data_IF_679485421083
#
_entry.id   IF_679485421083
#
_cell.length_a   1.000
_cell.length_b   1.000
_cell.length_c   1.000
_cell.angle_alpha   90.00
_cell.angle_beta   90.00
_cell.angle_gamma   90.00
#
_symmetry.space_group_name_H-M   'P 1'
#
loop_
_entity.id
_entity.type
_entity.pdbx_description
1 polymer ?
#
# COMPACT_ATOMS: atom_id res chain seq x y z
N UNK A 1 -49.99 8.25 13.98
CA UNK A 1 -49.86 9.18 14.86
C UNK A 1 -49.12 8.86 16.49
N UNK A 2 -47.42 9.55 15.88
CA UNK A 2 -46.77 9.65 17.23
C UNK A 2 -45.42 10.09 17.04
N UNK A 3 -45.33 11.06 17.93
CA UNK A 3 -44.82 12.64 18.00
C UNK A 3 -43.46 12.93 17.29
N UNK A 4 -43.47 13.33 16.54
CA UNK A 4 -42.14 13.84 16.42
C UNK A 4 -41.33 14.97 17.19
N UNK A 5 -40.24 15.15 17.81
CA UNK A 5 -39.71 16.21 18.14
C UNK A 5 -38.83 16.56 17.64
N UNK A 6 -38.79 17.99 16.66
CA UNK A 6 -37.89 18.54 16.02
C UNK A 6 -37.50 19.45 17.47
N UNK A 7 -36.05 19.33 17.70
CA UNK A 7 -35.30 20.62 18.48
C UNK A 7 -34.40 21.24 17.13
N UNK A 8 -34.29 22.83 16.97
CA UNK A 8 -33.65 23.29 16.00
C UNK A 8 -32.77 24.29 16.89
N UNK A 9 -31.34 23.97 16.58
CA UNK A 9 -30.51 25.04 17.25
C UNK A 9 -29.93 25.64 16.46
N UNK A 10 -29.89 27.44 16.81
CA UNK A 10 -29.73 28.48 16.16
C UNK A 10 -28.94 28.54 14.73
N UNK A 11 -28.61 27.39 13.66
CA UNK A 11 -27.69 27.80 12.79
C UNK A 11 -27.80 26.62 11.76
N UNK A 12 -29.17 25.47 11.75
CA UNK A 12 -29.93 25.40 10.85
C UNK A 12 -29.53 24.39 10.32
N UNK A 13 -28.63 23.13 10.54
CA UNK A 13 -27.87 21.84 10.00
C UNK A 13 -29.03 20.70 10.44
N UNK A 14 -28.81 20.36 9.22
CA UNK A 14 -29.91 19.19 9.14
C UNK A 14 -29.08 17.57 9.47
N UNK A 15 -29.43 17.23 10.32
CA UNK A 15 -28.45 15.96 10.90
C UNK A 15 -29.86 14.63 10.62
N UNK A 16 -29.82 13.73 9.51
CA UNK A 16 -30.12 12.21 9.38
C UNK A 16 -28.99 12.02 10.11
N UNK A 17 -29.19 10.86 11.39
CA UNK A 17 -28.23 9.62 11.62
C UNK A 17 -28.65 8.59 10.69
N UNK A 18 -28.20 8.11 9.81
CA UNK A 18 -28.37 6.65 9.69
C UNK A 18 -27.93 5.99 10.49
N UNK A 19 -27.88 4.45 10.87
CA UNK A 19 -27.01 3.63 11.23
C UNK A 19 -26.34 2.77 10.08
N UNK A 20 -25.14 2.21 10.01
CA UNK A 20 -24.83 1.43 8.89
C UNK A 20 -23.82 2.31 8.05
N UNK A 21 -22.22 2.04 7.88
CA UNK A 21 -21.75 2.35 6.71
C UNK A 21 -21.39 3.63 6.88
N UNK A 22 -20.39 4.33 7.03
CA UNK A 22 -19.97 5.50 6.62
C UNK A 22 -18.84 5.58 5.41
N UNK A 23 -19.55 6.26 4.11
CA UNK A 23 -19.35 6.10 2.91
C UNK A 23 -18.26 7.49 1.87
N UNK A 24 -17.37 7.86 3.45
CA UNK A 24 -16.44 9.08 2.94
C UNK A 24 -17.38 10.42 3.68
N UNK A 25 -16.80 10.82 4.17
CA UNK A 25 -17.51 12.43 4.81
C UNK A 25 -16.67 13.45 4.22
N UNK A 26 -17.74 14.49 3.65
CA UNK A 26 -17.52 15.87 3.22
C UNK A 26 -17.05 16.79 4.79
N UNK A 27 -15.71 16.87 5.09
CA UNK A 27 -15.73 17.55 6.33
C UNK A 27 -15.41 19.18 6.17
N UNK A 28 -16.56 19.77 6.57
CA UNK A 28 -16.67 21.08 6.55
C UNK A 28 -16.05 22.09 7.64
N UNK A 29 -14.94 21.15 8.64
CA UNK A 29 -14.54 21.26 9.70
C UNK A 29 -13.44 22.53 10.13
N UNK A 30 -13.01 23.03 8.59
CA UNK A 30 -11.74 23.90 8.23
C UNK A 30 -11.86 25.08 7.59
N UNK A 31 -13.05 25.49 6.76
CA UNK A 31 -13.27 26.54 6.10
C UNK A 31 -12.96 26.36 4.87
N UNK A 32 -12.80 25.12 4.06
CA UNK A 32 -12.14 24.33 2.72
C UNK A 32 -13.05 23.95 2.44
N UNK A 33 -14.44 24.74 1.71
CA UNK A 33 -15.48 23.64 1.43
C UNK A 33 -14.96 22.65 0.12
N UNK A 34 -15.48 21.31 0.02
CA UNK A 34 -15.22 20.38 -0.77
C UNK A 34 -14.02 19.31 -0.34
N UNK A 35 -13.47 18.03 0.80
CA UNK A 35 -12.53 17.81 1.05
C UNK A 35 -13.18 16.57 1.14
N UNK A 36 -13.22 14.74 0.78
CA UNK A 36 -13.86 14.18 0.83
C UNK A 36 -12.48 13.23 1.38
N UNK A 37 -12.72 12.45 3.08
CA UNK A 37 -12.07 11.48 3.56
C UNK A 37 -12.40 10.20 3.48
N UNK A 38 -12.05 9.13 2.91
CA UNK A 38 -12.95 7.81 2.68
C UNK A 38 -11.82 6.77 3.72
N UNK A 39 -12.70 5.97 4.23
CA UNK A 39 -12.39 4.34 5.22
C UNK A 39 -12.59 3.22 4.35
N UNK A 40 -11.85 2.17 4.51
CA UNK A 40 -11.85 1.19 4.06
C UNK A 40 -11.80 0.23 5.44
N UNK A 41 -12.99 -0.91 5.54
CA UNK A 41 -13.26 -2.00 6.83
C UNK A 41 -12.39 -3.23 5.75
N UNK A 42 -11.28 -4.06 7.21
CA UNK A 42 -11.25 -5.45 6.50
C UNK A 42 -11.91 -6.26 6.37
N UNK A 43 -11.98 -6.61 4.83
CA UNK A 43 -12.67 -8.13 5.03
C UNK A 43 -11.98 -9.36 5.26
N UNK A 44 -12.49 -10.17 5.63
CA UNK A 44 -11.54 -11.25 6.74
C UNK A 44 -10.36 -11.89 6.34
N UNK A 45 -9.40 -11.55 7.04
CA UNK A 45 -8.16 -12.01 6.40
C UNK A 45 -8.46 -13.57 6.49
N UNK A 46 -7.13 -14.47 5.11
CA UNK A 46 -7.76 -15.73 4.48
C UNK A 46 -7.11 -16.30 5.98
N UNK A 47 -8.24 -17.63 6.27
CA UNK A 47 -7.65 -18.60 7.22
C UNK A 47 -6.83 -19.22 7.74
N UNK A 48 -6.28 -20.00 8.74
CA UNK A 48 -5.25 -20.65 8.58
C UNK A 48 -5.57 -21.85 7.46
N UNK A 49 -6.02 -22.02 6.91
CA UNK A 49 -6.35 -23.38 6.05
C UNK A 49 -6.20 -22.94 3.75
N UNK A 50 -6.14 -21.47 3.95
CA UNK A 50 -6.33 -20.95 2.67
C UNK A 50 -4.64 -20.81 2.53
N UNK A 51 -3.87 -21.17 3.72
CA UNK A 51 -2.11 -20.44 3.30
C UNK A 51 -1.97 -22.12 2.77
N UNK A 52 -1.10 -22.83 1.95
CA UNK A 52 0.06 -23.43 1.39
C UNK A 52 1.24 -23.18 1.88
N UNK A 53 1.96 -24.23 2.60
CA UNK A 53 3.45 -24.03 3.16
C UNK A 53 4.12 -24.47 2.07
N UNK A 54 4.91 -23.51 1.30
CA UNK A 54 5.78 -23.53 0.61
C UNK A 54 7.20 -24.32 1.04
N UNK A 55 7.01 -25.17 -0.06
CA UNK A 55 8.12 -26.79 0.78
C UNK A 55 8.88 -26.85 -0.07
N UNK A 56 9.46 -26.49 -0.91
CA UNK A 56 10.57 -26.39 -1.86
C UNK A 56 10.33 -24.45 -2.77
N UNK A 57 11.79 -24.17 -2.33
CA UNK A 57 12.51 -22.71 -3.05
C UNK A 57 13.31 -23.06 -3.47
N UNK A 58 13.75 -22.44 -5.12
CA UNK A 58 15.42 -22.60 -5.32
C UNK A 58 15.17 -21.07 -5.94
N UNK A 59 16.40 -20.48 -5.80
CA UNK A 59 16.88 -19.29 -6.46
C UNK A 59 18.58 -19.49 -7.01
N UNK A 60 18.60 -18.98 -8.53
CA UNK A 60 19.56 -19.23 -8.98
C UNK A 60 19.67 -17.50 -9.89
N UNK A 61 20.92 -17.94 -10.12
CA UNK A 61 21.63 -16.63 -11.02
C UNK A 61 22.84 -16.83 -11.72
N UNK A 62 23.27 -16.48 -12.86
CA UNK A 62 23.86 -16.85 -14.10
C UNK A 62 25.14 -16.57 -13.61
N UNK A 63 25.70 -15.03 -12.91
CA UNK A 63 26.45 -14.52 -12.90
C UNK A 63 26.89 -14.13 -11.37
N UNK A 64 25.68 -14.21 -10.41
CA UNK A 64 26.47 -13.78 -8.87
C UNK A 64 26.16 -14.92 -7.91
N UNK A 65 27.62 -14.58 -6.95
CA UNK A 65 26.95 -15.51 -5.46
C UNK A 65 25.99 -14.65 -4.82
N UNK A 66 24.44 -15.02 -4.79
CA UNK A 66 23.73 -15.14 -3.26
C UNK A 66 24.32 -15.13 -1.74
N UNK A 67 25.41 -14.49 -1.31
CA UNK A 67 25.92 -14.34 -0.27
C UNK A 67 24.91 -13.31 0.47
N UNK A 68 25.20 -13.49 1.72
CA UNK A 68 23.99 -12.67 2.62
C UNK A 68 24.82 -10.95 2.32
N UNK A 69 26.31 -10.96 2.49
CA UNK A 69 26.77 -9.56 2.17
C UNK A 69 27.09 -9.29 0.56
N UNK A 70 26.99 -9.90 -0.23
CA UNK A 70 26.79 -9.70 -1.44
C UNK A 70 25.88 -8.80 -2.37
N UNK A 71 25.94 -7.19 -2.96
CA UNK A 71 24.98 -7.19 -4.11
C UNK A 71 23.94 -7.87 -5.34
N UNK A 72 22.37 -8.03 -4.74
CA UNK A 72 21.85 -9.31 -4.97
C UNK A 72 21.72 -9.28 -6.80
N UNK A 73 21.96 -10.12 -6.90
CA UNK A 73 21.80 -9.83 -8.68
C UNK A 73 21.33 -9.90 -9.72
N UNK A 74 21.36 -9.05 -11.11
CA UNK A 74 21.01 -7.91 -11.25
C UNK A 74 19.48 -9.34 -12.25
N UNK A 75 19.54 -10.52 -12.33
CA UNK A 75 18.66 -11.64 -12.83
C UNK A 75 18.74 -12.39 -12.17
N UNK A 76 17.28 -13.41 -11.70
CA UNK A 76 17.17 -13.97 -11.06
C UNK A 76 16.31 -15.08 -11.42
N UNK A 77 16.69 -16.22 -11.61
CA UNK A 77 15.38 -17.64 -11.79
C UNK A 77 14.84 -18.28 -10.44
N UNK A 78 13.80 -17.71 -10.27
CA UNK A 78 13.28 -18.22 -8.93
C UNK A 78 11.93 -19.53 -9.25
N UNK A 79 12.34 -20.95 -8.58
CA UNK A 79 11.18 -21.82 -8.83
C UNK A 79 10.71 -21.91 -7.01
N UNK A 80 9.50 -22.16 -7.05
CA UNK A 80 9.03 -22.36 -5.70
C UNK A 80 7.87 -23.39 -5.99
N UNK A 81 7.63 -24.38 -5.07
CA UNK A 81 6.45 -25.37 -5.02
C UNK A 81 5.60 -25.13 -3.67
N UNK A 82 4.53 -25.58 -3.41
CA UNK A 82 3.80 -25.57 -2.15
C UNK A 82 2.80 -27.19 -2.28
N UNK A 83 2.70 -26.93 -0.57
CA UNK A 83 1.87 -28.65 -0.42
C UNK A 83 0.52 -28.73 -0.59
N UNK A 84 0.22 -26.96 -1.86
CA UNK A 84 -1.40 -27.08 -2.56
C UNK A 84 -1.61 -27.55 -3.90
N UNK A 85 -0.11 -27.95 -4.26
CA UNK A 85 0.51 -28.25 -5.59
C UNK A 85 0.82 -27.00 -6.75
N UNK A 86 0.48 -26.06 -5.77
CA UNK A 86 1.37 -24.83 -7.11
C UNK A 86 2.71 -25.04 -7.42
N UNK A 87 3.11 -24.89 -8.41
CA UNK A 87 4.46 -25.08 -9.13
C UNK A 87 4.84 -24.08 -10.50
N UNK A 88 5.47 -23.09 -10.22
CA UNK A 88 5.76 -21.55 -10.59
C UNK A 88 7.31 -21.72 -10.69
N UNK A 89 7.78 -21.60 -11.99
CA UNK A 89 9.23 -20.97 -12.64
C UNK A 89 9.31 -19.97 -13.52
N UNK A 90 9.84 -18.83 -12.94
CA UNK A 90 9.73 -18.12 -13.36
C UNK A 90 11.34 -16.85 -13.68
N UNK A 91 12.09 -15.73 -14.18
CA UNK A 91 12.76 -14.92 -14.23
C UNK A 91 12.23 -13.46 -14.09
N UNK A 92 13.13 -13.57 -13.08
CA UNK A 92 13.31 -11.98 -12.67
C UNK A 92 14.49 -10.72 -12.71
N UNK A 93 14.09 -9.57 -12.87
CA UNK A 93 15.20 -8.69 -13.07
C UNK A 93 14.80 -7.93 -11.95
N UNK A 94 16.18 -6.96 -11.50
CA UNK A 94 16.53 -5.80 -10.59
C UNK A 94 15.64 -4.76 -10.94
N UNK A 95 14.72 -4.45 -10.35
CA UNK A 95 13.77 -3.26 -10.39
C UNK A 95 14.67 -1.89 -9.45
N UNK A 96 15.44 -1.13 -10.44
CA UNK A 96 16.58 -0.32 -9.95
C UNK A 96 15.73 1.21 -9.75
N UNK A 97 14.56 1.32 -10.20
CA UNK A 97 14.06 2.38 -10.35
C UNK A 97 12.82 2.78 -9.30
N UNK A 98 12.43 1.96 -8.24
CA UNK A 98 11.50 1.59 -6.93
C UNK A 98 12.32 2.44 -5.83
N UNK A 99 13.22 3.61 -6.30
CA UNK A 99 13.88 4.23 -4.98
C UNK A 99 14.09 5.05 -5.94
N UNK A 100 14.10 6.47 -5.61
CA UNK A 100 14.27 7.73 -6.41
C UNK A 100 16.08 8.10 -6.47
N UNK A 101 16.54 8.21 -7.75
CA UNK A 101 17.98 8.50 -7.24
C UNK A 101 18.92 9.15 -5.72
N UNK A 102 17.82 10.12 -5.74
CA UNK A 102 18.63 10.67 -3.91
C UNK A 102 17.80 9.99 -3.06
N UNK A 103 17.28 8.88 -2.78
CA UNK A 103 16.06 8.80 -1.71
C UNK A 103 17.02 8.08 -0.22
N UNK A 104 16.90 8.62 0.70
CA UNK A 104 17.34 7.61 1.87
C UNK A 104 16.23 7.24 3.33
N UNK A 105 17.04 6.39 3.57
CA UNK A 105 16.12 5.95 4.55
C UNK A 105 16.50 6.73 6.20
N UNK A 106 15.39 6.90 6.69
CA UNK A 106 15.66 8.08 7.94
C UNK A 106 15.17 6.69 9.17
N UNK A 107 15.99 7.16 10.42
CA UNK A 107 15.25 6.08 11.52
C UNK A 107 15.68 7.17 12.45
N UNK A 108 14.34 7.52 13.63
CA UNK A 108 14.99 8.10 15.04
C UNK A 108 15.27 6.98 16.13
N UNK A 109 16.55 6.31 16.51
CA UNK A 109 17.00 5.70 17.35
C UNK A 109 16.96 6.21 19.04
N UNK A 110 15.70 6.61 19.07
CA UNK A 110 14.99 6.67 20.63
C UNK A 110 14.59 8.44 20.34
N UNK A 111 14.34 8.69 21.59
CA UNK A 111 13.99 9.95 21.76
C UNK A 111 14.38 11.60 21.58
N UNK A 112 15.59 11.44 21.04
CA UNK A 112 16.26 12.42 20.48
C UNK A 112 15.58 12.90 19.02
N UNK A 113 15.30 14.15 18.41
CA UNK A 113 14.87 14.87 17.46
C UNK A 113 15.76 14.48 15.86
N UNK A 114 16.66 14.07 16.03
CA UNK A 114 18.01 13.27 15.18
C UNK A 114 17.82 12.67 14.27
N UNK A 115 17.02 12.60 13.25
CA UNK A 115 17.04 11.84 11.67
C UNK A 115 18.06 11.06 11.59
N UNK A 116 18.32 9.78 11.63
CA UNK A 116 19.47 8.99 11.25
C UNK A 116 19.57 8.80 9.96
N UNK A 117 20.34 9.38 9.03
CA UNK A 117 20.05 9.08 7.63
C UNK A 117 21.51 7.47 7.25
N UNK A 118 20.50 6.51 6.81
CA UNK A 118 20.91 5.68 5.97
C UNK A 118 20.92 5.52 4.60
N UNK A 119 21.95 4.74 4.38
CA UNK A 119 22.16 4.33 2.78
C UNK A 119 20.72 3.17 2.08
N UNK A 120 20.86 3.35 1.14
CA UNK A 120 19.16 2.49 0.24
C UNK A 120 19.66 1.39 0.42
N UNK A 121 18.73 0.41 0.66
CA UNK A 121 18.95 -1.13 0.92
C UNK A 121 19.17 -1.19 -0.98
N UNK A 122 20.36 -2.02 -0.87
CA UNK A 122 21.21 -2.41 -2.03
C UNK A 122 19.49 -3.53 -3.08
N UNK A 123 19.58 -3.13 -3.74
CA UNK A 123 19.09 -4.45 -4.94
C UNK A 123 18.03 -5.48 -4.78
N UNK A 124 17.39 -5.75 -4.23
CA UNK A 124 16.23 -6.45 -3.60
C UNK A 124 14.98 -6.67 -3.75
N UNK A 125 14.53 -5.41 -4.60
CA UNK A 125 13.36 -5.54 -5.91
C UNK A 125 13.47 -6.11 -6.97
N UNK A 126 12.27 -7.01 -7.17
CA UNK A 126 12.72 -7.32 -8.85
C UNK A 126 11.54 -7.27 -9.13
N UNK A 127 11.34 -7.48 -11.07
CA UNK A 127 10.17 -7.96 -11.37
C UNK A 127 10.50 -8.84 -13.06
N UNK A 128 9.32 -9.37 -12.84
CA UNK A 128 9.49 -10.09 -13.99
C UNK A 128 7.47 -10.52 -14.78
N UNK A 129 7.65 -11.09 -15.98
CA UNK A 129 6.66 -11.20 -16.89
C UNK A 129 6.18 -12.93 -16.94
N UNK A 130 4.76 -13.22 -16.87
CA UNK A 130 4.56 -14.57 -16.67
C UNK A 130 3.17 -14.00 -18.16
N UNK A 131 2.94 -15.66 -18.80
CA UNK A 131 1.87 -15.34 -19.40
C UNK A 131 0.62 -14.59 -19.09
N UNK A 132 0.34 -13.53 -19.94
CA UNK A 132 -1.07 -12.63 -19.31
C UNK A 132 -0.63 -11.80 -17.55
N UNK A 133 0.01 -12.08 -17.11
CA UNK A 133 0.44 -11.18 -15.71
C UNK A 133 2.03 -10.84 -15.59
N UNK A 134 1.96 -10.43 -14.21
CA UNK A 134 3.87 -10.39 -13.90
C UNK A 134 3.98 -10.60 -12.74
N UNK A 135 5.00 -10.84 -12.49
CA UNK A 135 5.38 -10.94 -10.69
C UNK A 135 6.48 -9.18 -10.49
N UNK A 136 6.51 -9.59 -9.35
CA UNK A 136 6.64 -8.85 -8.11
C UNK A 136 7.65 -9.55 -7.00
N UNK A 137 9.05 -9.13 -6.88
CA UNK A 137 9.70 -9.95 -6.04
C UNK A 137 10.27 -8.91 -4.93
N UNK A 138 10.35 -9.55 -3.97
CA UNK A 138 10.85 -7.90 -2.95
C UNK A 138 11.92 -10.00 -1.55
N UNK A 139 13.30 -10.01 -1.72
CA UNK A 139 14.30 -10.14 -1.05
C UNK A 139 14.35 -9.77 -0.31
N UNK A 140 14.68 -10.57 1.16
CA UNK A 140 14.64 -10.50 2.56
C UNK A 140 15.75 -11.29 3.18
N UNK A 141 16.06 -12.50 2.45
CA UNK A 141 17.00 -13.07 2.58
C UNK A 141 17.32 -14.37 1.24
N UNK A 142 18.45 -14.72 1.01
CA UNK A 142 18.45 -15.97 -0.12
C UNK A 142 17.32 -16.71 -0.15
N UNK A 143 16.54 -16.94 0.48
CA UNK A 143 15.25 -18.29 0.65
C UNK A 143 14.23 -17.45 0.95
N UNK A 144 14.24 -16.34 1.45
CA UNK A 144 12.97 -15.63 2.16
C UNK A 144 12.76 -14.43 1.39
N UNK A 145 11.53 -14.54 1.21
CA UNK A 145 11.26 -13.13 -0.38
C UNK A 145 9.80 -12.73 0.06
N UNK A 146 9.26 -11.79 -0.04
CA UNK A 146 7.61 -11.65 -0.68
C UNK A 146 7.63 -11.36 -2.32
N UNK A 147 6.63 -12.35 -2.88
CA UNK A 147 6.28 -12.17 -3.91
C UNK A 147 4.55 -11.68 -4.34
N UNK A 148 4.33 -11.24 -5.62
CA UNK A 148 2.86 -11.32 -5.74
C UNK A 148 3.11 -11.26 -7.19
N UNK A 149 2.80 -12.87 -7.58
CA UNK A 149 2.59 -13.35 -8.90
C UNK A 149 1.02 -12.68 -9.55
N UNK A 150 0.92 -12.21 -10.42
CA UNK A 150 -0.48 -12.19 -10.94
C UNK A 150 -0.48 -13.05 -12.17
N UNK A 151 -1.15 -13.97 -12.07
CA UNK A 151 -1.50 -15.29 -12.83
C UNK A 151 -2.70 -14.38 -13.82
N UNK A 152 -3.46 -15.46 -14.92
CA UNK A 152 -4.50 -15.31 -15.68
C UNK A 152 -5.61 -15.01 -14.79
N UNK A 153 -6.07 -15.51 -13.57
CA UNK A 153 -7.11 -15.54 -13.04
C UNK A 153 -7.30 -15.60 -11.41
N UNK A 154 -5.91 -15.58 -10.99
CA UNK A 154 -5.71 -15.12 -9.49
C UNK A 154 -4.32 -14.36 -9.58
N UNK A 155 -3.86 -13.76 -8.25
CA UNK A 155 -2.87 -13.05 -7.77
C UNK A 155 -2.35 -14.44 -6.61
N UNK A 156 -1.10 -15.05 -6.91
CA UNK A 156 -0.37 -16.22 -5.72
C UNK A 156 0.62 -14.65 -5.08
N UNK A 157 0.60 -15.15 -3.65
CA UNK A 157 1.45 -14.41 -2.81
C UNK A 157 2.05 -14.73 -2.38
N UNK A 158 3.43 -14.95 -1.92
CA UNK A 158 4.47 -15.79 -1.64
C UNK A 158 4.73 -14.88 -0.36
N UNK A 159 5.13 -15.33 1.14
CA UNK A 159 5.60 -14.31 2.20
C UNK A 159 6.25 -15.34 3.13
N UNK A 160 6.76 -14.76 4.13
CA UNK A 160 7.17 -15.36 5.32
C UNK A 160 6.34 -15.39 6.12
N UNK A 161 6.09 -16.54 6.72
CA UNK A 161 5.21 -16.84 7.68
C UNK A 161 5.18 -16.09 9.15
N UNK A 162 6.81 -15.48 9.22
CA UNK A 162 6.57 -14.19 10.52
C UNK A 162 5.42 -13.09 9.97
N UNK A 163 5.37 -12.61 8.62
CA UNK A 163 4.47 -11.78 8.77
C UNK A 163 3.09 -12.11 8.72
N UNK A 164 2.32 -13.18 9.34
CA UNK A 164 1.25 -13.61 9.22
C UNK A 164 0.78 -13.66 10.43
N UNK A 165 0.20 -12.85 11.60
CA UNK A 165 -0.44 -13.51 13.07
C UNK A 165 -1.27 -14.95 12.82
N UNK A 166 -1.89 -15.14 11.63
CA UNK A 166 -3.29 -16.58 11.61
C UNK A 166 -2.37 -17.19 10.62
N UNK A 167 -0.96 -17.54 10.51
CA UNK A 167 0.09 -18.00 10.11
C UNK A 167 1.01 -18.99 10.66
N UNK A 168 1.10 -18.26 11.96
CA UNK A 168 2.27 -19.13 12.80
C UNK A 168 2.25 -20.32 13.13
N UNK A 169 1.25 -20.92 13.10
CA UNK A 169 0.88 -22.16 13.54
C UNK A 169 1.19 -23.20 12.61
N UNK A 170 1.52 -22.62 11.25
CA UNK A 170 1.75 -23.50 9.91
C UNK A 170 3.05 -23.70 10.34
N UNK A 171 3.71 -24.69 10.73
CA UNK A 171 5.15 -25.00 10.45
C UNK A 171 5.44 -24.85 9.14
N UNK A 172 6.30 -24.14 8.49
CA UNK A 172 6.87 -24.10 7.31
C UNK A 172 8.85 -24.85 7.72
N UNK A 173 9.01 -25.48 8.18
CA UNK A 173 10.09 -25.87 8.72
C UNK A 173 11.11 -26.01 7.28
N UNK A 174 11.36 -26.34 6.38
CA UNK A 174 11.81 -25.73 4.88
C UNK A 174 12.04 -24.98 4.23
N UNK A 175 11.26 -23.76 4.76
CA UNK A 175 11.40 -22.06 3.80
C UNK A 175 11.58 -21.77 4.99
N UNK A 176 11.08 -21.34 6.14
CA UNK A 176 10.19 -20.55 6.72
C UNK A 176 8.99 -19.59 5.60
N UNK A 177 8.23 -19.89 4.67
CA UNK A 177 7.39 -19.34 3.52
C UNK A 177 5.92 -20.10 3.59
N UNK A 178 5.05 -18.97 3.60
CA UNK A 178 3.70 -19.67 2.78
C UNK A 178 3.57 -18.87 1.96
N UNK A 179 2.25 -19.56 0.70
CA UNK A 179 2.04 -18.77 -0.09
C UNK A 179 0.50 -18.81 0.00
N UNK A 180 -0.41 -17.85 -0.21
CA UNK A 180 -1.52 -18.21 -1.06
C UNK A 180 -2.37 -17.19 -2.18
N UNK A 181 -3.93 -17.14 -2.20
CA UNK A 181 -4.26 -16.72 -3.81
C UNK A 181 -5.57 -15.68 -3.64
N UNK A 182 -5.46 -14.66 -4.38
CA UNK A 182 -6.24 -13.85 -4.08
C UNK A 182 -7.30 -14.36 -5.93
N UNK A 183 -8.25 -14.71 -5.58
CA UNK A 183 -8.78 -14.69 -7.08
C UNK A 183 -9.44 -13.32 -8.04
N UNK A 184 -8.55 -13.57 -9.13
CA UNK A 184 -9.20 -12.54 -10.19
C UNK A 184 -10.35 -13.04 -11.50
N UNK A 185 -11.09 -12.23 -12.04
CA UNK A 185 -11.90 -12.81 -13.01
C UNK A 185 -11.13 -13.32 -13.88
N UNK A 186 -12.21 -14.15 -14.52
CA UNK A 186 -11.73 -14.64 -15.79
C UNK A 186 -11.60 -13.14 -16.83
N UNK A 187 -10.40 -13.29 -17.49
CA UNK A 187 -10.07 -12.55 -18.50
C UNK A 187 -10.65 -13.44 -19.59
N UNK A 188 -11.95 -12.84 -20.28
CA UNK A 188 -12.15 -13.80 -21.66
C UNK A 188 -12.08 -12.91 -22.69
N UNK A 189 -11.21 -13.38 -23.52
CA UNK A 189 -11.00 -12.62 -24.82
C UNK A 189 -12.45 -13.01 -25.97
N UNK A 190 -13.03 -11.63 -26.16
CA UNK A 190 -13.80 -11.30 -27.06
C UNK A 190 -13.64 -11.62 -28.71
N UNK A 191 -13.54 -12.81 -28.93
CA UNK A 191 -13.11 -12.47 -30.43
C UNK A 191 -14.18 -11.93 -31.69
N UNK A 192 -14.16 -10.17 -31.16
CA UNK A 192 -14.84 -9.87 -32.28
C UNK A 192 -13.94 -8.23 -32.46
N UNK A 193 -13.12 -8.27 -33.09
CA UNK A 193 -12.37 -6.91 -34.14
C UNK A 193 -11.03 -6.42 -32.80
N UNK A 194 -10.75 -5.78 -33.67
CA UNK A 194 -8.73 -5.25 -33.09
C UNK A 194 -8.44 -4.67 -32.13
N UNK A 195 -7.92 -4.82 -31.31
CA UNK A 195 -7.37 -3.74 -29.96
C UNK A 195 -8.88 -3.86 -28.99
N UNK A 196 -8.72 -4.41 -28.11
CA UNK A 196 -9.43 -4.28 -26.87
C UNK A 196 -8.78 -4.99 -25.93
N UNK A 197 -8.23 -5.21 -24.83
CA UNK A 197 -7.74 -5.82 -23.61
C UNK A 197 -9.12 -5.48 -22.73
N UNK A 198 -10.38 -6.49 -22.25
CA UNK A 198 -11.54 -6.05 -22.01
C UNK A 198 -11.45 -6.31 -20.70
N UNK A 199 -10.18 -6.67 -19.26
CA UNK A 199 -10.20 -6.87 -18.25
C UNK A 199 -9.11 -6.74 -17.62
N UNK A 200 -8.06 -6.44 -18.02
CA UNK A 200 -7.02 -5.92 -16.78
C UNK A 200 -5.86 -5.16 -18.39
N UNK A 201 -5.58 -4.12 -18.38
CA UNK A 201 -4.59 -3.46 -18.93
C UNK A 201 -4.45 -1.51 -18.27
N UNK A 202 -4.52 -0.78 -18.82
CA UNK A 202 -4.57 0.47 -18.89
C UNK A 202 -5.89 1.28 -19.22
N UNK A 203 -6.53 1.64 -18.00
CA UNK A 203 -7.42 2.20 -18.09
C UNK A 203 -7.85 3.37 -19.40
N UNK A 204 -8.85 3.56 -19.88
CA UNK A 204 -8.92 4.18 -21.09
C UNK A 204 -8.61 5.12 -21.08
N UNK A 205 -9.40 6.10 -20.16
CA UNK A 205 -9.24 7.39 -19.71
C UNK A 205 -7.42 7.98 -19.56
N UNK A 206 -6.50 7.02 -19.08
CA UNK A 206 -5.34 7.16 -18.74
C UNK A 206 -4.43 7.43 -20.11
N UNK A 207 -4.21 8.39 -20.89
CA UNK A 207 -3.81 8.66 -22.16
C UNK A 207 -2.60 9.48 -22.12
N UNK A 208 -1.11 9.27 -20.93
CA UNK A 208 -0.27 9.54 -20.75
C UNK A 208 0.83 8.55 -21.33
N UNK A 209 1.93 9.24 -21.36
CA UNK A 209 3.32 8.11 -21.03
C UNK A 209 3.63 7.52 -20.15
N UNK A 210 4.00 6.38 -19.83
CA UNK A 210 4.72 6.15 -18.59
C UNK A 210 4.96 7.77 -17.95
N UNK A 211 4.64 7.58 -16.19
CA UNK A 211 5.20 8.95 -15.46
C UNK A 211 4.79 8.34 -14.21
N UNK A 212 5.99 8.63 -13.30
CA UNK A 212 6.49 8.35 -11.95
C UNK A 212 6.27 9.31 -10.80
N UNK A 213 5.65 9.07 -9.50
CA UNK A 213 5.41 10.42 -8.67
C UNK A 213 6.15 9.64 -7.15
N UNK A 214 6.75 10.55 -6.34
CA UNK A 214 7.66 9.96 -5.52
C UNK A 214 6.41 10.26 -4.24
N UNK A 215 7.26 8.83 -3.38
CA UNK A 215 6.40 8.52 -2.19
C UNK A 215 7.36 8.73 -0.85
N UNK A 216 6.88 9.41 0.37
CA UNK A 216 7.70 9.44 1.36
C UNK A 216 6.65 7.81 1.87
N UNK A 217 7.15 7.05 2.58
CA UNK A 217 6.82 6.23 3.37
C UNK A 217 7.22 6.22 4.78
N UNK A 218 6.45 6.00 5.55
CA UNK A 218 7.03 6.20 7.31
C UNK A 218 6.32 5.07 8.17
N UNK A 219 6.50 4.51 8.98
CA UNK A 219 5.93 3.79 9.90
C UNK A 219 6.32 4.31 11.40
N UNK A 220 5.11 4.07 12.29
CA UNK A 220 5.35 4.72 14.12
C UNK A 220 6.40 3.23 14.11
N UNK A 221 5.96 3.98 15.43
CA UNK A 221 6.91 2.79 16.59
C UNK A 221 6.58 1.63 16.70
N UNK A 222 4.95 1.82 16.68
CA UNK A 222 4.15 0.87 17.28
C UNK A 222 4.37 -0.38 16.12
N UNK A 223 4.43 0.47 14.77
CA UNK A 223 4.53 -0.62 13.48
C UNK A 223 5.95 -1.35 13.31
N UNK A 224 6.51 -0.39 13.62
CA UNK A 224 7.73 -0.77 13.70
C UNK A 224 8.31 -1.76 14.25
N UNK A 225 8.52 -1.49 15.68
CA UNK A 225 8.12 -3.00 16.62
C UNK A 225 7.51 -4.41 16.30
N UNK A 226 6.35 -4.35 15.51
CA UNK A 226 6.39 -6.15 15.34
C UNK A 226 6.83 -6.43 14.44
N UNK A 227 7.60 -5.88 13.51
CA UNK A 227 8.43 -6.61 12.46
C UNK A 227 10.15 -6.85 12.68
N UNK A 228 10.51 -5.30 13.43
CA UNK A 228 11.87 -5.02 13.69
C UNK A 228 12.20 -3.98 12.72
N UNK A 229 13.35 -3.38 12.82
CA UNK A 229 13.36 -2.19 11.62
C UNK A 229 13.75 -2.23 10.33
N UNK A 230 14.99 -3.37 10.24
CA UNK A 230 15.46 -3.77 8.65
C UNK A 230 14.52 -4.69 8.09
N UNK A 231 13.40 -5.35 9.12
CA UNK A 231 12.72 -6.11 8.31
C UNK A 231 10.95 -5.11 8.04
N UNK A 232 10.95 -4.00 8.62
CA UNK A 232 9.99 -3.16 8.42
C UNK A 232 10.03 -2.69 7.16
N UNK A 233 10.90 -2.13 6.83
CA UNK A 233 11.83 -1.40 5.75
C UNK A 233 11.27 -2.18 4.51
N UNK A 234 12.02 -3.69 4.16
CA UNK A 234 11.83 -4.50 3.97
C UNK A 234 10.28 -5.15 3.20
N UNK A 235 9.12 -4.62 4.32
CA UNK A 235 8.33 -5.56 4.31
C UNK A 235 7.70 -4.51 3.20
N UNK A 236 7.68 -2.61 3.73
CA UNK A 236 7.09 -2.52 3.39
C UNK A 236 7.67 -2.02 1.99
N UNK A 237 9.02 -2.34 1.59
CA UNK A 237 9.37 -2.38 0.39
C UNK A 237 8.43 -3.72 -1.10
N UNK A 238 8.36 -4.26 -0.02
CA UNK A 238 7.62 -5.17 -0.89
C UNK A 238 5.59 -4.80 -1.36
N UNK A 239 5.17 -4.16 -0.05
CA UNK A 239 4.11 -3.38 -0.04
C UNK A 239 4.10 -2.34 -1.24
N UNK A 240 4.85 -1.90 -1.05
CA UNK A 240 5.07 -0.42 -2.75
C UNK A 240 5.11 -1.29 -4.00
N UNK A 241 5.99 -2.25 -3.81
CA UNK A 241 6.28 -2.94 -5.30
C UNK A 241 4.89 -3.78 -5.67
N UNK A 242 4.31 -4.54 -4.75
CA UNK A 242 2.97 -5.40 -5.19
C UNK A 242 2.05 -4.12 -5.76
N UNK A 243 1.95 -3.11 -5.13
CA UNK A 243 1.03 -2.13 -5.33
C UNK A 243 1.26 -0.84 -6.86
N UNK A 244 2.78 -0.77 -7.27
CA UNK A 244 3.07 -0.66 -8.20
C UNK A 244 3.06 -1.39 -9.55
N UNK A 245 2.61 -3.34 -9.29
CA UNK A 245 1.88 -4.27 -10.07
C UNK A 245 0.18 -3.65 -10.77
N UNK A 246 -0.34 -2.78 -9.96
CA UNK A 246 -1.54 -2.41 -10.54
C UNK A 246 -1.82 -0.96 -10.80
N UNK A 247 -0.78 0.03 -10.43
CA UNK A 247 -0.11 1.33 -10.89
C UNK A 247 0.10 1.39 -12.34
N UNK A 248 1.14 0.45 -11.90
CA UNK A 248 1.95 0.37 -13.48
C UNK A 248 0.89 0.32 -14.81
N UNK A 249 0.16 -1.08 -14.36
CA UNK A 249 -0.73 -1.18 -15.64
C UNK A 249 -1.67 -1.05 -16.01
N UNK A 250 -2.44 -0.28 -14.95
CA UNK A 250 -3.94 0.15 -15.04
C UNK A 250 -3.92 1.24 -15.01
N UNK A 251 -2.90 2.59 -14.46
CA UNK A 251 -2.89 4.15 -14.22
C UNK A 251 -1.69 4.79 -15.08
N UNK A 252 -0.64 3.68 -15.12
CA UNK A 252 0.45 4.37 -16.38
C UNK A 252 1.32 5.21 -15.16
N UNK A 253 1.50 4.82 -13.87
CA UNK A 253 2.08 5.78 -12.74
C UNK A 253 2.65 4.94 -11.78
N UNK A 254 4.12 4.99 -12.26
CA UNK A 254 5.30 4.55 -11.02
C UNK A 254 4.80 5.71 -9.61
N UNK A 255 4.88 4.94 -8.58
CA UNK A 255 5.14 5.28 -7.24
C UNK A 255 6.44 4.87 -6.82
N UNK A 256 7.44 5.67 -7.27
CA UNK A 256 8.43 5.66 -6.60
C UNK A 256 8.85 6.11 -5.31
N UNK A 257 9.99 5.48 -4.57
CA UNK A 257 9.69 5.43 -3.05
C UNK A 257 10.80 6.76 -2.74
N UNK A 258 10.75 7.87 -2.21
CA UNK A 258 11.48 9.05 -2.69
C UNK A 258 12.26 9.24 -0.69
N UNK A 259 11.58 8.88 0.02
CA UNK A 259 11.88 8.82 1.57
C UNK A 259 11.15 7.60 2.38
N UNK A 260 11.90 7.14 3.24
CA UNK A 260 11.59 6.17 3.96
C UNK A 260 12.19 6.84 5.26
N UNK A 261 10.94 6.93 5.92
CA UNK A 261 11.23 7.03 7.73
C UNK A 261 10.49 6.08 8.69
N UNK A 262 11.26 5.15 9.42
CA UNK A 262 11.28 4.30 10.11
C UNK A 262 11.68 4.58 11.65
N UNK A 263 10.08 4.67 12.19
CA UNK A 263 11.13 4.98 13.51
C UNK A 263 10.87 3.99 14.56
N UNK A 264 12.21 3.76 15.06
CA UNK A 264 12.32 2.39 16.09
C UNK A 264 12.20 2.93 17.15
N UNK A 265 11.13 3.85 18.13
CA UNK A 265 11.18 4.06 19.21
C UNK A 265 10.03 5.64 18.92
N UNK A 266 8.89 5.93 20.20
CA UNK A 266 8.10 6.89 20.12
C UNK A 266 8.87 8.01 20.48
N UNK A 267 8.63 9.13 19.82
CA UNK A 267 8.86 10.71 19.78
C UNK A 267 9.03 11.39 18.27
N UNK A 268 9.97 12.65 18.28
CA UNK A 268 9.25 13.48 16.72
C UNK A 268 8.42 13.82 16.48
N UNK A 269 7.76 13.25 15.45
CA UNK A 269 6.50 13.82 14.26
C UNK A 269 5.63 13.05 15.99
N UNK A 270 4.28 14.27 16.08
CA UNK A 270 3.27 13.54 16.67
C UNK A 270 2.37 11.98 16.48
N UNK A 271 2.13 12.13 15.40
CA UNK A 271 1.77 10.85 14.74
C UNK A 271 2.74 9.58 15.29
N UNK A 272 3.71 9.38 15.64
CA UNK A 272 5.14 8.51 15.64
C UNK A 272 4.26 8.00 16.96
N UNK A 273 3.66 6.81 17.13
CA UNK A 273 3.38 6.29 18.28
C UNK A 273 3.38 4.89 18.48
N UNK A 274 2.73 4.16 19.55
CA UNK A 274 3.00 2.64 20.01
C UNK A 274 1.42 2.12 20.69
N UNK A 275 0.85 0.99 20.19
CA UNK A 275 -0.15 0.72 21.12
C UNK A 275 0.04 0.96 22.81
N UNK A 276 -0.80 1.54 23.03
CA UNK A 276 -0.91 2.23 24.76
C UNK A 276 -0.89 3.76 24.66
N UNK A 277 -0.46 4.16 23.79
CA UNK A 277 -0.27 5.75 23.73
C UNK A 277 -0.68 6.22 22.21
N UNK A 278 -1.68 5.76 21.70
CA UNK A 278 -1.71 6.19 20.46
C UNK A 278 -2.95 7.53 20.85
N UNK A 279 -3.84 7.30 21.96
CA UNK A 279 -4.83 8.56 22.40
C UNK A 279 -5.60 8.93 21.54
N UNK A 280 -5.67 9.82 20.70
CA UNK A 280 -7.32 10.32 20.28
C UNK A 280 -6.54 9.68 18.66
N UNK A 281 -5.39 9.25 18.54
CA UNK A 281 -5.07 8.55 16.88
C UNK A 281 -5.47 7.35 16.48
N UNK A 282 -6.10 6.62 18.01
CA UNK A 282 -6.50 5.67 17.91
C UNK A 282 -8.10 5.38 16.71
N UNK A 283 -8.52 6.88 16.90
CA UNK A 283 -9.43 7.25 16.22
C UNK A 283 -8.50 7.51 14.31
N UNK A 284 -9.22 6.69 13.46
CA UNK A 284 -7.74 6.97 12.02
C UNK A 284 -8.25 8.30 11.50
N UNK A 285 -9.36 8.84 11.51
CA UNK A 285 -9.67 10.45 10.76
C UNK A 285 -8.69 11.44 11.80
N UNK A 286 -8.88 11.23 13.16
CA UNK A 286 -7.75 12.20 13.65
C UNK A 286 -5.86 11.89 13.92
N UNK A 287 -6.07 10.47 13.38
CA UNK A 287 -4.58 10.71 12.65
C UNK A 287 -4.27 10.53 11.71
N UNK A 288 -5.14 10.86 10.31
CA UNK A 288 -4.77 11.66 9.33
C UNK A 288 -4.49 12.81 9.47
N UNK A 289 -5.69 13.66 9.74
CA UNK A 289 -5.37 14.85 10.48
C UNK A 289 -3.78 15.36 11.41
N UNK A 290 -3.44 14.50 12.34
CA UNK A 290 -2.30 14.82 12.53
C UNK A 290 -1.27 14.45 11.34
N UNK A 291 -1.14 13.52 10.81
CA UNK A 291 0.19 13.26 9.83
C UNK A 291 -0.41 14.99 8.64
N UNK A 292 -1.41 14.81 8.02
CA UNK A 292 -2.04 16.40 7.16
C UNK A 292 -1.08 17.32 7.75
N UNK A 293 -1.07 17.88 9.06
CA UNK A 293 -0.36 18.76 10.24
C UNK A 293 1.13 18.19 9.67
N UNK A 294 1.76 17.63 9.82
CA UNK A 294 3.33 17.37 9.86
C UNK A 294 3.75 17.58 8.71
N UNK A 295 2.93 17.05 7.73
CA UNK A 295 3.26 17.16 5.80
C UNK A 295 3.59 18.87 5.90
N UNK A 296 2.26 18.85 6.23
CA UNK A 296 1.95 20.92 5.99
C UNK A 296 2.80 22.01 6.84
N UNK A 297 3.60 21.59 7.50
CA UNK A 297 4.33 22.56 8.48
C UNK A 297 5.19 22.18 7.70
N UNK A 298 5.89 21.17 7.33
CA UNK A 298 7.34 21.04 6.36
C UNK A 298 8.71 21.10 6.62
N UNK A 299 8.66 21.75 8.07
CA UNK A 299 9.59 21.25 8.80
C UNK A 299 10.14 19.80 9.58
N UNK A 300 11.27 19.66 9.03
CA UNK A 300 12.03 18.00 9.33
C UNK A 300 10.98 16.92 8.64
N UNK A 301 10.54 17.29 7.72
CA UNK A 301 9.77 16.32 7.03
C UNK A 301 10.97 16.45 5.70
N UNK A 302 11.15 14.71 5.59
CA UNK A 302 11.94 13.99 4.80
C UNK A 302 11.68 14.62 3.31
N UNK A 303 12.42 15.26 2.76
CA UNK A 303 12.75 15.37 1.27
C UNK A 303 12.49 14.06 0.33
N UNK A 304 11.88 13.77 -0.77
CA UNK A 304 11.94 12.84 -1.61
C UNK A 304 12.88 13.39 -2.90
N UNK A 305 13.62 13.06 -3.01
CA UNK A 305 14.63 13.70 -4.05
C UNK A 305 14.99 14.94 -4.04
N UNK A 306 15.07 15.69 -2.87
CA UNK A 306 15.73 17.15 -2.52
C UNK A 306 14.36 17.91 -3.22
N UNK A 307 12.63 17.55 -3.59
CA UNK A 307 11.66 17.85 -3.75
C UNK A 307 10.58 17.27 -2.67
N UNK A 308 9.34 18.03 -2.27
CA UNK A 308 8.29 17.39 -1.56
C UNK A 308 8.15 16.08 -2.08
N UNK A 309 7.97 15.61 -1.14
CA UNK A 309 7.25 14.07 -2.13
C UNK A 309 5.22 14.17 -2.55
N UNK A 310 5.08 13.70 -3.73
CA UNK A 310 3.88 13.37 -4.35
C UNK A 310 2.93 13.24 -3.45
N UNK A 311 3.03 12.59 -2.57
CA UNK A 311 2.44 12.21 -1.67
C UNK A 311 3.25 11.20 -0.17
N UNK A 312 2.55 11.34 0.83
CA UNK A 312 3.07 10.44 2.41
C UNK A 312 2.19 9.70 2.86
N UNK A 313 2.49 8.30 2.95
CA UNK A 313 1.66 7.15 3.32
C UNK A 313 2.39 6.57 4.84
N UNK A 314 1.59 6.45 5.73
CA UNK A 314 1.96 6.19 6.89
C UNK A 314 1.37 4.75 7.24
N UNK A 315 2.67 4.38 8.11
CA UNK A 315 2.09 2.52 8.23
C UNK A 315 2.00 3.19 9.85
N UNK A 316 0.59 2.58 10.71
CA UNK A 316 0.67 2.44 12.24
C UNK A 316 -0.17 1.11 13.24
N UNK A 317 0.44 0.82 13.77
CA UNK A 317 -0.13 0.09 14.73
C UNK A 317 -1.29 -0.19 15.81
N UNK A 318 -1.89 1.08 15.71
CA UNK A 318 -2.82 2.00 16.67
C UNK A 318 -4.39 1.11 16.36
N UNK A 319 -4.26 0.11 15.47
CA UNK A 319 -5.49 -0.95 15.41
C UNK A 319 -5.08 -2.04 17.03
N UNK A 320 -3.83 -2.28 17.81
CA UNK A 320 -3.92 -2.93 18.17
C UNK A 320 -3.99 -2.48 19.72
N UNK A 321 -4.34 -0.85 19.63
CA UNK A 321 -4.33 0.12 20.60
C UNK A 321 -6.00 -0.02 21.45
N UNK A 322 -5.91 -0.27 22.72
CA UNK A 322 -7.39 -0.62 23.42
C UNK A 322 -8.68 0.67 23.57
N UNK A 323 -7.91 1.74 23.03
CA UNK A 323 -9.01 2.87 22.51
C UNK A 323 -9.00 2.69 21.03
N UNK A 324 -8.81 1.92 20.09
CA UNK A 324 -9.47 1.98 18.52
C UNK A 324 -10.66 1.21 19.39
N UNK A 325 -11.75 2.26 18.45
CA UNK A 325 -13.39 1.95 18.60
C UNK A 325 -13.35 1.70 16.74
N UNK A 326 -14.26 1.08 16.37
CA UNK A 326 -14.60 0.86 14.82
C UNK A 326 -13.20 -0.17 14.24
N UNK A 327 -13.67 -0.68 12.40
CA UNK A 327 -12.71 -1.57 11.95
C UNK A 327 -12.17 -0.79 11.07
N UNK A 328 -12.08 0.45 10.85
CA UNK A 328 -11.21 1.36 9.92
C UNK A 328 -9.98 0.57 9.77
N UNK A 329 -9.39 0.29 8.72
CA UNK A 329 -7.50 -0.14 8.09
C UNK A 329 -7.17 0.82 7.69
N UNK A 330 -7.74 1.96 6.60
CA UNK A 330 -6.91 2.83 6.39
C UNK A 330 -7.67 4.50 5.88
N UNK A 331 -7.37 5.60 5.70
CA UNK A 331 -7.64 6.32 5.44
C UNK A 331 -6.77 7.05 5.01
N UNK A 332 -7.59 7.95 3.57
CA UNK A 332 -6.58 8.63 3.00
C UNK A 332 -7.63 10.36 2.63
N UNK A 333 -6.77 11.16 2.17
CA UNK A 333 -7.42 12.29 1.47
C UNK A 333 -7.99 11.91 0.21
N UNK A 334 -9.04 11.98 -0.53
CA UNK A 334 -9.11 12.11 -2.06
C UNK A 334 -8.83 13.60 -2.68
N UNK A 335 -8.46 12.60 -4.09
CA UNK A 335 -8.24 13.76 -4.99
C UNK A 335 -7.20 14.77 -4.76
N UNK A 336 -5.92 14.38 -4.11
CA UNK A 336 -5.00 15.18 -3.32
C UNK A 336 -3.40 15.08 -3.42
N UNK A 337 -2.76 14.53 -5.29
CA UNK A 337 -1.69 14.45 -4.93
C UNK A 337 -1.67 15.86 -5.31
N UNK A 338 0.18 16.02 -5.13
CA UNK A 338 0.96 17.06 -5.41
C UNK A 338 0.39 18.29 -4.57
N UNK A 339 -0.42 18.18 -3.26
CA UNK A 339 -0.80 18.92 -2.30
C UNK A 339 0.01 19.35 -1.14
N UNK A 340 1.29 18.73 -1.42
CA UNK A 340 2.48 19.03 -0.01
C UNK A 340 2.40 20.37 0.55
N UNK A 341 1.77 21.42 0.21
CA UNK A 341 1.92 22.84 1.28
C UNK A 341 0.27 22.31 1.70
N UNK A 342 -0.15 21.92 2.02
CA UNK A 342 -1.74 21.55 2.67
C UNK A 342 -1.51 20.17 3.22
N UNK A 343 -0.49 19.45 3.27
CA UNK A 343 -0.79 17.90 3.33
C UNK A 343 -1.51 17.18 3.50
N UNK A 344 -2.03 17.54 2.21
CA UNK A 344 -3.64 16.90 1.79
C UNK A 344 -3.19 15.36 1.14
N UNK A 345 -1.97 14.92 0.49
CA UNK A 345 -1.40 14.53 -0.17
C UNK A 345 -0.71 13.11 0.84
N UNK A 346 -1.65 12.63 1.67
CA UNK A 346 -1.61 12.27 2.80
C UNK A 346 -2.41 10.65 3.22
N UNK A 347 -2.09 9.87 3.36
CA UNK A 347 -2.83 8.65 3.90
C UNK A 347 -2.21 7.58 5.12
N UNK A 348 -3.44 6.80 5.77
CA UNK A 348 -2.55 6.22 6.92
C UNK A 348 -3.34 4.68 6.68
N UNK A 349 -2.55 3.93 7.25
CA UNK A 349 -2.94 2.25 7.39
C UNK A 349 -2.39 1.62 8.25
N UNK A 350 -3.20 0.56 8.77
CA UNK A 350 -2.84 -0.39 10.18
C UNK A 350 -2.18 -1.67 8.85
N UNK A 351 -1.42 -2.38 9.71
CA UNK A 351 -0.48 -3.57 9.30
C UNK A 351 -2.10 -4.58 9.45
N UNK A 352 -2.43 -5.17 8.25
CA UNK A 352 -3.80 -6.13 7.68
C UNK A 352 -2.98 -7.47 7.39
N UNK A 353 -1.85 -7.72 7.54
CA UNK A 353 -0.98 -8.41 6.83
C UNK A 353 -1.31 -8.82 5.85
N UNK A 354 -1.74 -9.83 5.36
CA UNK A 354 -1.86 -10.33 3.68
C UNK A 354 -2.38 -8.84 2.84
N UNK A 355 -2.96 -8.32 3.28
CA UNK A 355 -3.97 -7.42 2.68
C UNK A 355 -3.47 -6.23 3.04
N UNK A 356 -2.20 -5.88 3.56
CA UNK A 356 -1.73 -4.53 3.64
C UNK A 356 -1.43 -4.18 2.50
N UNK A 357 -0.92 -4.86 1.06
CA UNK A 357 -0.65 -3.97 -0.01
C UNK A 357 -1.68 -3.80 -0.43
N UNK A 358 -3.05 -4.56 -0.40
CA UNK A 358 -4.31 -3.80 -0.88
C UNK A 358 -5.14 -2.63 -0.46
N UNK A 359 -4.94 -2.51 1.09
CA UNK A 359 -5.08 -1.07 2.22
C UNK A 359 -3.91 0.27 1.06
N UNK A 360 -2.96 0.07 1.62
CA UNK A 360 -2.42 0.85 0.92
C UNK A 360 -2.66 1.04 -0.42
N UNK A 361 -2.62 0.29 -1.45
CA UNK A 361 -2.87 0.69 -2.56
C UNK A 361 -4.36 1.46 -2.97
N UNK A 362 -5.34 1.08 -1.83
CA UNK A 362 -6.99 1.31 -1.83
C UNK A 362 -6.61 3.34 -1.45
N UNK A 363 -6.28 3.54 -0.32
CA UNK A 363 -5.41 4.61 0.19
C UNK A 363 -4.79 5.49 -0.52
N UNK A 364 -3.91 4.76 -1.46
CA UNK A 364 -2.91 5.75 -2.44
C UNK A 364 -4.33 6.09 -3.74
N UNK A 365 -5.26 5.27 -3.75
CA UNK A 365 -5.91 4.96 -5.11
C UNK A 365 -7.02 6.50 -4.63
N UNK A 366 -7.71 6.79 -3.22
CA UNK A 366 -7.67 7.90 -3.03
C UNK A 366 -7.29 9.07 -3.29
N UNK A 367 -6.17 8.57 -2.86
CA UNK A 367 -5.28 10.26 -3.31
C UNK A 367 -5.35 10.31 -4.77
N UNK A 368 -5.51 9.54 -5.78
CA UNK A 368 -5.03 9.57 -6.81
C UNK A 368 -7.15 10.18 -7.41
N UNK A 369 -7.91 10.41 -6.54
CA UNK A 369 -9.13 10.65 -6.83
C UNK A 369 -10.39 9.62 -7.22
N UNK A 370 -9.72 7.81 -6.36
CA UNK A 370 -10.90 7.20 -6.92
C UNK A 370 -12.29 7.13 -5.53
N UNK A 371 -13.35 7.30 -6.01
CA UNK A 371 -14.14 6.97 -5.18
C UNK A 371 -14.27 5.52 -4.91
N UNK A 372 -14.94 5.16 -3.70
CA UNK A 372 -15.59 3.68 -3.43
C UNK A 372 -16.10 2.91 -4.21
N UNK A 373 -16.35 2.04 -4.77
CA UNK A 373 -16.73 1.14 -5.99
C UNK A 373 -18.04 0.03 -5.34
N UNK A 374 -17.56 0.01 -3.89
CA UNK A 374 -18.77 -0.53 -3.17
C UNK A 374 -18.84 -2.31 -4.11
N UNK A 375 -20.38 -1.97 -4.26
CA UNK A 375 -21.28 -3.02 -5.48
C UNK A 375 -20.20 -3.54 -6.47
N UNK A 376 -19.42 -2.92 -7.08
CA UNK A 376 -18.53 -3.17 -7.91
C UNK A 376 -17.47 -3.98 -7.69
N UNK A 377 -17.10 -4.09 -6.61
CA UNK A 377 -15.78 -4.76 -6.07
C UNK A 377 -14.39 -4.20 -6.49
N UNK A 378 -13.34 -4.70 -6.75
CA UNK A 378 -12.03 -4.18 -6.82
C UNK A 378 -11.29 -3.62 -5.68
N UNK A 379 -10.19 -2.88 -6.62
CA UNK A 379 -9.45 -2.12 -5.30
C UNK A 379 -10.04 -0.87 -3.96
N UNK A 380 -11.12 -0.20 -4.86
CA UNK A 380 -11.54 0.77 -4.20
C UNK A 380 -12.60 0.22 -3.75
N UNK A 381 -13.00 -0.77 -3.11
CA UNK A 381 -14.24 -1.64 -2.31
C UNK A 381 -13.84 -2.44 -1.36
N UNK A 382 -14.78 -2.37 -0.55
CA UNK A 382 -14.79 -3.23 1.15
C UNK A 382 -14.94 -4.71 0.82
N UNK A 383 -15.59 -5.05 -0.28
CA UNK A 383 -15.52 -6.32 -0.60
C UNK A 383 -14.08 -6.69 -1.89
N UNK A 384 -13.19 -7.47 -0.92
CA UNK A 384 -12.22 -7.83 -1.57
C UNK A 384 -12.22 -9.80 -2.02
N UNK A 385 -13.03 -10.42 -2.01
CA UNK A 385 -13.26 -11.47 -2.78
C UNK A 385 -13.72 -11.55 -4.13
N UNK A 386 -14.36 -9.82 -4.77
CA UNK A 386 -13.71 -9.54 -5.57
C UNK A 386 -12.29 -9.42 -6.40
N UNK A 387 -12.02 -9.59 -7.62
CA UNK A 387 -10.97 -8.98 -8.24
C UNK A 387 -10.22 -8.29 -8.29
N UNK A 388 -9.22 -7.96 -7.67
CA UNK A 388 -8.41 -6.94 -7.47
C UNK A 388 -8.11 -5.73 -8.33
N UNK A 389 -8.98 -4.74 -9.09
CA UNK A 389 -8.59 -4.07 -9.84
C UNK A 389 -8.71 -2.37 -9.15
N UNK A 390 -8.60 -1.69 -10.31
CA UNK A 390 -9.41 -0.04 -10.33
C UNK A 390 -10.53 -0.29 -11.11
N UNK A 391 -11.51 -0.15 -11.21
CA UNK A 391 -12.36 0.54 -12.12
C UNK A 391 -12.53 1.65 -12.86
N UNK A 392 -12.82 1.72 -14.04
CA UNK A 392 -12.15 2.71 -15.08
C UNK A 392 -13.81 3.32 -15.11
N UNK A 393 -14.06 4.15 -14.31
CA UNK A 393 -15.06 5.14 -14.08
C UNK A 393 -15.02 6.49 -14.42
N UNK A 394 -13.28 6.65 -14.98
CA UNK A 394 -13.24 8.03 -14.62
C UNK A 394 -12.43 8.91 -14.42
N UNK A 395 -12.64 8.55 -13.12
CA UNK A 395 -12.70 9.83 -11.77
C UNK A 395 -10.73 9.48 -11.82
N UNK A 396 -10.04 8.40 -11.62
CA UNK A 396 -8.53 8.58 -11.70
C UNK A 396 -8.31 9.33 -12.97
N UNK A 397 -8.26 9.00 -13.98
CA UNK A 397 -7.83 9.32 -15.08
C UNK A 397 -7.94 10.79 -15.11
N UNK A 398 -9.01 11.40 -15.18
CA UNK A 398 -9.70 13.12 -15.05
C UNK A 398 -8.62 13.72 -13.80
N UNK A 399 -8.71 12.83 -12.54
CA UNK A 399 -8.01 13.31 -11.45
C UNK A 399 -6.44 13.41 -12.46
N UNK A 400 -5.40 12.44 -12.13
CA UNK A 400 -4.32 12.23 -12.96
C UNK A 400 -4.14 13.42 -13.74
N UNK A 401 -4.92 13.18 -14.74
CA UNK A 401 -4.54 14.22 -16.11
C UNK A 401 -4.22 15.70 -15.85
N UNK A 402 -5.42 16.39 -14.54
CA UNK A 402 -5.38 17.64 -14.00
C UNK A 402 -3.83 17.30 -12.70
N UNK A 403 -3.25 17.31 -12.69
CA UNK A 403 -2.01 17.17 -11.61
C UNK A 403 -0.64 16.48 -12.98
N UNK A 404 -1.00 16.26 -13.91
CA UNK A 404 0.41 15.70 -14.78
C UNK A 404 1.48 16.23 -14.90
N UNK A 405 1.59 17.52 -14.72
CA UNK A 405 2.63 18.48 -15.27
C UNK A 405 2.66 19.13 -13.61
N UNK A 406 2.47 18.71 -12.36
CA UNK A 406 2.50 19.54 -11.52
C UNK A 406 3.50 18.75 -10.75
N UNK A 407 3.64 17.35 -9.80
CA UNK A 407 4.50 16.70 -9.40
C UNK A 407 4.26 15.64 -10.41
N UNK A 408 3.59 14.92 -10.87
CA UNK A 408 4.22 13.98 -11.72
C UNK A 408 5.42 14.21 -12.88
N UNK A 409 6.37 13.22 -12.98
CA UNK A 409 7.58 13.04 -14.06
C UNK A 409 7.46 12.19 -14.55
N UNK A 410 8.04 12.14 -16.08
CA UNK A 410 7.93 11.36 -16.71
C UNK A 410 8.77 9.77 -15.89
N UNK A 411 8.37 8.75 -16.40
CA UNK A 411 9.22 7.65 -16.26
C UNK A 411 9.51 6.71 -17.12
#
# INVERSE_FOLDING_TARGET
MGFFHQTTDAHGTHITSFEDGKACTISDKHGVSSIIVCVVVLSSQPHAHDFAVVSYVSISSADESLAPDAPYPSSMHVHFRTTHGTDLEFDVRLKRDLFAADSFVWAHDGPELALLKSHKPHHIAYEGKVPHGYIRLTMFDRHMFHATIKLHDKIVVVDPVGHHKNAHHLSSPVTGMVAYSIPLASATLSNQHHRQLTSFGRMAGCTWSSRQITVGVASDAGFTSEHGAAQTQSYLIAVYNSVNGLYDDQIGVHLTIGAFLIETGVGGPAWNVEPGSCGAMADMDVHLDVIKAWVAAGDNVPMCNQENCGLWHVHTNCDADGARTGSTAGVAWMGSLCSSSMGLNTGVSIDAGVNTWMVVGHEIGHNFGASHTFAEGGIMSYDWGSPTKFYDNGEVCSFVQSVLDKCLKPY
#
